data_IF_643411371719
#
_entry.id   IF_643411371719
#
_cell.length_a   1.000
_cell.length_b   1.000
_cell.length_c   1.000
_cell.angle_alpha   90.00
_cell.angle_beta   90.00
_cell.angle_gamma   90.00
#
_symmetry.space_group_name_H-M   'P 1'
#
loop_
_entity.id
_entity.type
_entity.pdbx_description
1 polymer ?
#
# COMPACT_ATOMS: atom_id res chain seq x y z
N UNK A 1 -4.98 0.17 30.40
CA UNK A 1 -3.53 0.65 30.70
C UNK A 1 -2.31 0.24 29.34
N UNK A 2 -1.69 0.82 29.16
CA UNK A 2 -0.77 0.46 27.81
C UNK A 2 0.18 -0.07 28.67
N UNK A 3 0.62 -1.05 27.89
CA UNK A 3 1.69 -2.31 28.86
C UNK A 3 3.14 -1.89 28.24
N UNK A 4 3.98 -1.26 29.10
CA UNK A 4 5.38 -1.05 29.12
C UNK A 4 6.49 -2.48 28.74
N UNK A 5 7.25 -2.07 27.61
CA UNK A 5 7.61 -3.63 27.01
C UNK A 5 9.38 -2.66 27.51
N UNK A 6 10.49 -3.33 28.06
CA UNK A 6 11.73 -3.28 27.76
C UNK A 6 12.34 -4.45 26.79
N UNK A 7 12.93 -3.56 25.43
CA UNK A 7 13.54 -4.70 24.29
C UNK A 7 14.97 -4.80 24.89
N UNK A 8 15.60 -5.95 24.97
CA UNK A 8 17.26 -5.96 25.09
C UNK A 8 17.97 -6.33 24.25
N UNK A 9 19.32 -6.11 24.28
CA UNK A 9 20.30 -6.47 23.50
C UNK A 9 19.78 -6.48 22.10
N UNK A 10 19.13 -5.91 21.25
CA UNK A 10 18.79 -5.76 19.83
C UNK A 10 19.81 -4.87 19.31
N UNK A 11 20.14 -5.29 17.85
CA UNK A 11 20.96 -5.01 16.77
C UNK A 11 19.95 -3.72 15.98
N UNK A 12 20.67 -2.80 15.69
CA UNK A 12 19.90 -1.79 14.84
C UNK A 12 20.34 -1.64 13.43
N UNK A 13 19.66 -1.61 12.10
CA UNK A 13 19.73 -1.99 11.42
C UNK A 13 21.67 -1.14 10.47
N UNK A 14 21.74 0.07 11.45
CA UNK A 14 23.18 1.06 10.88
C UNK A 14 24.23 0.48 11.89
N UNK A 15 24.59 -1.17 12.03
CA UNK A 15 25.47 -1.73 12.56
C UNK A 15 25.92 -1.51 13.82
N UNK A 16 25.73 -0.22 14.58
CA UNK A 16 25.86 0.14 16.05
C UNK A 16 26.00 -1.10 16.63
N UNK A 17 26.92 -0.88 18.27
CA UNK A 17 26.61 -2.29 18.92
C UNK A 17 25.32 -2.42 19.48
N UNK A 18 24.60 -3.14 20.17
CA UNK A 18 23.60 -3.52 20.77
C UNK A 18 22.77 -2.38 21.72
N UNK A 19 21.38 -2.57 21.58
CA UNK A 19 20.86 -1.65 22.52
C UNK A 19 19.78 -2.08 23.22
N UNK A 20 19.43 -1.36 24.28
CA UNK A 20 18.22 -1.49 24.53
C UNK A 20 16.95 -0.55 24.26
N UNK A 21 15.95 -0.69 24.41
CA UNK A 21 14.60 0.14 23.80
C UNK A 21 13.68 -0.53 24.60
N UNK A 22 13.07 0.91 25.81
CA UNK A 22 12.34 0.83 25.92
C UNK A 22 10.80 1.54 25.59
N UNK A 23 9.76 0.78 25.52
CA UNK A 23 8.65 1.41 24.26
C UNK A 23 7.58 1.29 25.82
N UNK A 24 7.18 2.74 25.90
CA UNK A 24 6.24 3.22 27.30
C UNK A 24 4.99 3.89 26.10
N UNK A 25 3.51 3.96 26.23
CA UNK A 25 2.71 4.65 26.09
C UNK A 25 2.51 4.57 24.60
N UNK A 26 3.02 3.57 23.87
CA UNK A 26 3.16 3.56 22.34
C UNK A 26 4.22 4.10 21.50
N UNK A 27 5.21 4.40 22.35
CA UNK A 27 6.56 4.96 21.73
C UNK A 27 7.43 4.59 22.47
N UNK A 28 8.98 4.96 21.58
CA UNK A 28 9.80 4.30 22.11
C UNK A 28 10.65 5.39 23.57
N UNK A 29 10.28 5.37 24.67
CA UNK A 29 10.51 6.13 25.71
C UNK A 29 12.15 6.82 25.48
N UNK A 30 12.63 5.45 25.54
CA UNK A 30 13.97 5.01 25.93
C UNK A 30 14.92 4.15 24.94
N UNK A 31 15.89 4.71 24.01
CA UNK A 31 17.50 3.99 23.50
C UNK A 31 18.47 4.17 24.37
N UNK A 32 19.21 2.92 24.56
CA UNK A 32 20.07 3.00 25.48
C UNK A 32 21.34 2.11 25.51
N UNK A 33 22.89 1.83 25.67
CA UNK A 33 23.31 0.67 25.01
C UNK A 33 22.81 -0.46 25.84
N UNK A 34 23.00 -1.70 25.23
CA UNK A 34 22.83 -2.55 25.96
C UNK A 34 23.11 -3.26 27.39
N UNK A 35 22.23 -3.25 28.35
CA UNK A 35 22.35 -3.66 29.67
C UNK A 35 22.35 -2.36 30.58
N UNK A 36 22.00 -1.19 30.30
CA UNK A 36 22.07 -0.13 30.60
C UNK A 36 20.65 0.10 31.41
N UNK A 37 19.36 -0.26 30.70
CA UNK A 37 17.92 0.45 31.16
C UNK A 37 18.02 -0.81 32.32
N UNK A 38 16.95 -0.60 33.23
CA UNK A 38 16.74 -1.72 34.72
C UNK A 38 15.68 -2.73 33.90
N UNK A 39 15.57 -3.48 34.19
CA UNK A 39 14.48 -4.72 34.26
C UNK A 39 13.44 -3.62 34.73
N UNK A 40 13.18 -3.43 35.68
CA UNK A 40 12.16 -2.80 36.51
C UNK A 40 11.44 -1.67 36.21
N UNK A 41 12.29 -0.98 34.69
CA UNK A 41 11.59 0.28 33.92
C UNK A 41 10.44 -0.43 32.97
N UNK A 42 10.06 -1.37 33.04
CA UNK A 42 8.97 -2.36 31.98
C UNK A 42 8.12 -3.16 33.05
N UNK A 43 6.93 -3.18 32.39
CA UNK A 43 6.18 -4.40 32.79
C UNK A 43 6.44 -5.96 32.34
N UNK A 44 7.06 -6.02 30.90
CA UNK A 44 7.46 -6.76 30.41
C UNK A 44 8.86 -6.54 29.58
N UNK A 45 10.11 -7.78 30.00
CA UNK A 45 11.38 -7.45 29.27
C UNK A 45 11.08 -9.10 28.37
N UNK A 46 11.80 -8.19 26.83
CA UNK A 46 12.11 -9.26 26.15
C UNK A 46 13.71 -9.42 25.86
N UNK A 47 14.24 -10.43 25.72
CA UNK A 47 15.69 -10.09 25.02
C UNK A 47 15.36 -11.07 23.34
N UNK A 48 16.03 -9.64 22.80
CA UNK A 48 16.21 -9.93 21.48
C UNK A 48 17.80 -9.71 21.11
N UNK A 49 18.59 -10.55 21.72
CA UNK A 49 19.85 -10.75 21.44
C UNK A 49 19.94 -11.76 20.36
N UNK A 50 20.64 -11.06 19.25
CA UNK A 50 20.98 -11.92 17.82
C UNK A 50 20.28 -11.44 16.75
N UNK A 51 18.92 -10.38 17.23
CA UNK A 51 17.83 -9.86 16.38
C UNK A 51 18.28 -9.03 16.08
N UNK A 52 17.66 -8.31 14.94
CA UNK A 52 17.34 -7.08 14.53
C UNK A 52 16.44 -6.42 14.71
N UNK A 53 16.00 -4.97 14.79
CA UNK A 53 14.88 -4.09 15.18
C UNK A 53 15.16 -3.67 14.11
N UNK A 54 13.71 -3.40 13.56
CA UNK A 54 13.48 -2.78 12.51
C UNK A 54 11.94 -1.88 12.52
N UNK A 55 12.24 -0.77 11.67
CA UNK A 55 10.83 0.28 11.80
C UNK A 55 9.70 -1.49 11.23
N UNK A 56 8.43 -0.99 11.31
CA UNK A 56 7.73 -2.05 10.97
C UNK A 56 7.33 -2.15 9.28
N UNK A 57 6.92 -2.96 8.30
CA UNK A 57 6.70 -2.90 7.68
C UNK A 57 5.91 -2.22 7.40
N UNK A 58 5.46 -1.77 5.77
CA UNK A 58 4.25 -0.84 5.38
C UNK A 58 3.81 -1.35 4.06
N UNK A 59 2.98 -2.21 3.60
CA UNK A 59 2.25 -2.69 2.41
C UNK A 59 1.39 -1.44 1.92
N UNK A 60 1.83 -1.14 0.56
CA UNK A 60 1.36 -0.30 0.29
C UNK A 60 0.10 -0.42 -1.32
N UNK A 61 0.25 -1.88 -1.21
CA UNK A 61 -1.20 -2.24 -2.17
C UNK A 61 -1.39 -4.33 -1.41
N UNK A 62 -2.56 -3.47 -1.03
CA UNK A 62 -3.51 -4.61 0.18
C UNK A 62 -4.79 -4.84 -0.32
N UNK A 63 -5.44 -5.71 -0.44
CA UNK A 63 -6.74 -6.24 -1.01
C UNK A 63 -7.69 -6.59 0.32
N UNK A 64 -8.32 -5.63 0.94
CA UNK A 64 -9.10 -5.86 2.35
C UNK A 64 -10.35 -6.23 2.08
N UNK A 65 -10.98 -6.18 0.78
CA UNK A 65 -12.62 -6.73 0.10
C UNK A 65 -13.54 -6.26 0.73
N UNK A 66 -13.87 -5.74 1.99
CA UNK A 66 -14.88 -5.37 3.22
C UNK A 66 -14.61 -4.07 3.13
N UNK A 67 -16.08 -3.21 2.73
CA UNK A 67 -17.62 -4.17 2.74
C UNK A 67 -17.65 -4.82 1.43
N UNK A 68 -18.52 -5.59 1.05
CA UNK A 68 -19.35 -6.45 -0.18
C UNK A 68 -18.68 -7.17 -0.28
N UNK A 69 -17.24 -7.70 -0.45
CA UNK A 69 -16.97 -8.88 -1.12
C UNK A 69 -15.70 -9.66 0.15
N UNK A 70 -16.52 -9.85 1.59
CA UNK A 70 -16.02 -10.33 2.61
C UNK A 70 -15.45 -12.17 2.54
N UNK A 71 -16.63 -12.30 1.32
CA UNK A 71 -16.06 -14.34 0.84
C UNK A 71 -14.77 -13.99 0.45
N UNK A 72 -13.70 -12.99 0.15
CA UNK A 72 -12.66 -13.03 -0.51
C UNK A 72 -11.59 -12.35 0.81
N UNK A 73 -11.77 -11.86 1.38
CA UNK A 73 -11.37 -11.26 2.54
C UNK A 73 -11.65 -9.93 3.48
N UNK A 74 -11.22 -10.22 5.10
CA UNK A 74 -12.29 -9.16 5.97
C UNK A 74 -11.16 -8.42 6.67
N UNK A 75 -10.66 -7.16 6.58
CA UNK A 75 -10.17 -6.07 7.26
C UNK A 75 -9.54 -7.17 8.67
N UNK A 76 -9.85 -7.75 9.61
CA UNK A 76 -9.62 -8.29 10.85
C UNK A 76 -8.69 -9.45 10.11
N UNK A 77 -9.24 -10.21 9.28
CA UNK A 77 -8.51 -11.29 8.77
C UNK A 77 -7.10 -10.90 8.37
N UNK A 78 -7.08 -9.92 7.23
CA UNK A 78 -5.87 -9.67 6.36
C UNK A 78 -4.86 -8.76 7.19
N UNK A 79 -5.82 -8.07 8.45
CA UNK A 79 -4.78 -7.28 9.61
C UNK A 79 -3.84 -7.68 10.28
N UNK A 80 -5.01 -9.28 10.73
CA UNK A 80 -4.26 -10.25 11.26
C UNK A 80 -2.34 -10.86 10.80
N UNK A 81 -3.02 -11.48 9.43
CA UNK A 81 -1.91 -11.97 8.99
C UNK A 81 -1.00 -11.19 8.24
N UNK A 82 -1.41 -9.71 8.32
CA UNK A 82 -0.53 -8.91 8.00
C UNK A 82 0.60 -8.33 9.31
N UNK A 83 0.38 -8.20 10.58
CA UNK A 83 0.61 -8.38 11.75
C UNK A 83 1.32 -9.79 11.90
N UNK A 84 1.25 -10.65 11.56
CA UNK A 84 2.38 -11.90 11.70
C UNK A 84 3.48 -11.95 11.25
N UNK A 85 2.78 -11.60 9.93
CA UNK A 85 4.35 -10.99 8.80
C UNK A 85 5.01 -10.06 8.92
N UNK A 86 5.04 -9.23 10.09
CA UNK A 86 5.58 -7.94 10.83
C UNK A 86 5.31 -6.62 9.84
N UNK A 87 3.98 -6.46 9.35
CA UNK A 87 3.49 -5.27 8.58
C UNK A 87 2.72 -4.53 9.32
N UNK A 88 3.24 -3.85 9.76
CA UNK A 88 2.42 -2.75 10.83
C UNK A 88 1.62 -1.61 10.25
N UNK A 89 1.52 -1.82 8.69
CA UNK A 89 0.42 -0.69 8.05
C UNK A 89 0.29 -0.94 6.95
N UNK A 90 -1.32 -0.88 5.93
CA UNK A 90 -1.23 -1.26 5.33
C UNK A 90 -2.20 0.17 4.53
N UNK A 91 -1.84 0.32 2.96
CA UNK A 91 -2.95 0.93 1.91
C UNK A 91 -3.88 -0.24 1.47
N UNK A 92 -5.13 0.22 1.49
CA UNK A 92 -6.34 -0.62 1.44
C UNK A 92 -6.64 -0.44 0.10
N UNK A 93 -6.65 -1.33 -1.22
CA UNK A 93 -7.13 -0.69 -2.52
C UNK A 93 -8.49 -0.37 -2.37
N UNK A 94 -9.11 0.50 -3.56
CA UNK A 94 -10.30 0.90 -3.24
C UNK A 94 -11.52 -0.05 -3.90
N UNK A 95 -11.40 -1.88 -3.89
CA UNK A 95 -12.11 -2.50 -4.70
C UNK A 95 -13.19 -3.34 -3.96
N UNK A 96 -13.75 -1.99 -2.69
CA UNK A 96 -14.69 -2.92 -2.20
C UNK A 96 -15.49 -2.99 -2.95
N UNK A 97 -17.13 -3.05 -2.39
CA UNK A 97 -18.40 -3.03 -3.19
C UNK A 97 -19.76 -2.30 -2.21
N UNK A 98 -19.97 -1.14 -2.20
CA UNK A 98 -19.36 0.00 -3.39
C UNK A 98 -17.93 0.51 -3.36
N UNK A 99 -17.34 0.41 -4.34
CA UNK A 99 -15.97 1.20 -4.40
C UNK A 99 -15.94 2.09 -3.76
N UNK A 100 -14.48 2.34 -3.29
CA UNK A 100 -14.10 3.61 -2.58
C UNK A 100 -14.04 5.02 -3.65
N UNK A 101 -14.71 5.69 -4.06
CA UNK A 101 -15.16 6.22 -5.26
C UNK A 101 -15.48 7.93 -4.22
N UNK A 102 -15.81 7.86 -3.64
CA UNK A 102 -16.64 8.94 -2.43
C UNK A 102 -16.17 8.94 -1.37
N UNK A 103 -16.61 10.24 -0.45
CA UNK A 103 -16.52 10.25 1.15
C UNK A 103 -17.45 9.63 1.40
N UNK A 104 -18.48 9.03 1.56
CA UNK A 104 -19.25 8.21 2.06
C UNK A 104 -18.94 6.90 2.03
N UNK A 105 -18.14 6.07 1.04
CA UNK A 105 -17.55 4.98 0.98
C UNK A 105 -16.35 4.92 2.44
N UNK A 106 -15.24 5.73 1.98
CA UNK A 106 -14.25 6.13 2.42
C UNK A 106 -14.82 6.26 4.43
N UNK A 107 -15.59 6.75 4.31
CA UNK A 107 -16.07 6.96 5.96
C UNK A 107 -16.45 5.50 6.41
N UNK A 108 -17.26 5.00 6.03
CA UNK A 108 -17.85 3.23 6.13
C UNK A 108 -16.41 2.63 6.06
N UNK A 109 -15.91 2.34 5.27
CA UNK A 109 -14.81 1.53 5.03
C UNK A 109 -13.87 2.19 6.87
N UNK A 110 -13.54 3.11 7.02
CA UNK A 110 -13.06 3.77 8.09
C UNK A 110 -13.31 3.57 9.35
N UNK A 111 -14.92 3.36 9.38
CA UNK A 111 -15.39 2.98 10.75
C UNK A 111 -15.02 1.59 10.68
N UNK A 112 -15.25 0.42 9.37
CA UNK A 112 -14.74 -1.13 10.03
C UNK A 112 -13.33 -1.19 10.32
N UNK A 113 -12.82 -0.27 9.67
CA UNK A 113 -11.07 -0.07 10.10
C UNK A 113 -11.07 -0.23 11.53
N UNK A 114 -11.27 0.93 11.72
CA UNK A 114 -11.25 1.56 13.19
C UNK A 114 -11.58 0.45 14.52
N UNK A 115 -12.75 -0.02 14.10
CA UNK A 115 -13.26 -1.68 14.87
C UNK A 115 -12.39 -2.81 15.07
N UNK A 116 -11.86 -3.13 13.44
CA UNK A 116 -11.62 -4.43 13.12
C UNK A 116 -10.24 -4.57 13.11
N UNK A 117 -9.24 -3.20 12.58
CA UNK A 117 -8.06 -3.52 12.05
C UNK A 117 -7.25 -3.48 13.27
N UNK A 118 -6.05 -4.75 13.44
CA UNK A 118 -5.10 -4.74 14.25
C UNK A 118 -3.70 -3.90 14.03
N UNK A 119 -3.57 -3.31 12.07
CA UNK A 119 -2.29 -2.88 12.41
C UNK A 119 -2.82 -1.58 11.57
N UNK A 120 -2.54 -0.21 11.29
CA UNK A 120 -2.56 0.99 10.70
C UNK A 120 -3.34 0.83 8.87
N UNK A 121 -4.73 1.27 8.71
CA UNK A 121 -4.98 1.17 7.65
C UNK A 121 -5.34 2.58 7.14
N UNK A 122 -4.47 2.76 5.87
CA UNK A 122 -4.95 4.23 5.24
C UNK A 122 -5.73 3.87 3.77
N UNK A 123 -6.83 4.71 3.91
CA UNK A 123 -7.57 4.49 2.49
C UNK A 123 -6.79 4.69 1.10
N UNK A 124 -6.92 4.16 0.22
CA UNK A 124 -6.69 4.80 -1.54
C UNK A 124 -8.24 4.95 -1.90
N UNK A 125 -8.33 5.95 -2.73
CA UNK A 125 -9.44 6.39 -3.72
C UNK A 125 -9.29 5.75 -4.86
N UNK A 126 -10.90 5.33 -5.54
CA UNK A 126 -10.45 5.43 -7.08
C UNK A 126 -10.26 6.70 -7.73
N UNK A 127 -9.46 5.95 -8.72
CA UNK A 127 -8.85 7.40 -9.79
C UNK A 127 -10.25 7.77 -10.68
N UNK A 128 -10.88 6.71 -10.74
CA UNK A 128 -12.56 6.76 -11.73
C UNK A 128 -13.69 6.27 -10.96
N UNK A 129 -14.58 6.91 -11.43
CA UNK A 129 -16.25 6.56 -10.56
C UNK A 129 -16.22 4.94 -11.16
N UNK A 130 -16.65 4.56 -9.69
CA UNK A 130 -17.39 2.82 -10.29
C UNK A 130 -16.10 2.23 -10.33
N UNK A 131 -14.85 2.88 -10.66
CA UNK A 131 -13.62 2.08 -10.89
C UNK A 131 -13.94 1.64 -12.91
N UNK A 132 -14.78 2.31 -12.61
CA UNK A 132 -15.33 2.45 -14.60
C UNK A 132 -14.20 2.45 -15.90
N UNK A 133 -13.15 3.58 -15.63
CA UNK A 133 -12.04 3.65 -16.44
C UNK A 133 -12.92 5.25 -17.07
N UNK A 134 -13.74 5.68 -17.56
CA UNK A 134 -14.59 6.36 -18.16
C UNK A 134 -14.91 7.78 -17.38
N UNK A 135 -15.04 7.74 -16.27
CA UNK A 135 -15.31 9.51 -15.69
C UNK A 135 -14.54 9.34 -14.27
N UNK A 136 -14.08 10.76 -13.67
CA UNK A 136 -12.96 10.97 -12.84
C UNK A 136 -13.99 10.95 -11.50
N UNK A 137 -13.29 10.85 -10.57
CA UNK A 137 -13.79 10.36 -8.96
C UNK A 137 -13.94 11.63 -8.59
N UNK A 138 -14.00 12.12 -7.12
CA UNK A 138 -14.65 13.24 -6.49
C UNK A 138 -13.10 13.56 -6.08
N UNK A 139 -12.38 13.95 -6.09
CA UNK A 139 -10.99 13.65 -5.59
C UNK A 139 -10.74 14.88 -4.26
N UNK A 140 -11.64 15.86 -4.29
CA UNK A 140 -11.79 16.97 -3.25
C UNK A 140 -12.63 15.84 -2.08
N UNK A 141 -13.84 15.49 -2.20
CA UNK A 141 -14.28 14.46 -1.56
C UNK A 141 -13.64 13.85 -0.78
N UNK A 142 -12.60 12.73 -1.55
CA UNK A 142 -11.77 11.56 -1.43
C UNK A 142 -10.50 12.63 -0.06
N UNK A 143 -10.18 13.29 -0.77
CA UNK A 143 -8.99 14.23 -0.05
C UNK A 143 -9.32 14.81 1.49
N UNK A 144 -11.15 15.43 1.49
CA UNK A 144 -11.32 15.70 2.81
C UNK A 144 -11.82 14.54 4.27
N UNK A 145 -11.41 13.40 3.36
CA UNK A 145 -11.70 11.99 4.16
C UNK A 145 -10.47 11.67 4.65
N UNK A 146 -9.10 12.17 4.25
CA UNK A 146 -7.81 11.70 4.73
C UNK A 146 -7.27 11.00 3.29
N UNK A 147 -7.75 10.87 2.28
CA UNK A 147 -6.98 10.08 1.32
C UNK A 147 -6.06 10.70 0.56
N UNK A 148 -4.69 9.83 0.33
CA UNK A 148 -3.59 10.27 0.21
C UNK A 148 -3.51 10.10 -2.05
N UNK A 149 -3.83 8.81 -1.92
CA UNK A 149 -3.56 7.76 -2.65
C UNK A 149 -4.46 7.71 -3.94
N UNK A 150 -4.40 7.86 -4.93
CA UNK A 150 -5.73 7.36 -5.50
C UNK A 150 -4.84 6.55 -6.68
N UNK A 151 -6.12 5.73 -7.18
CA UNK A 151 -5.63 4.54 -8.08
C UNK A 151 -7.16 3.78 -8.44
N UNK A 152 -7.28 3.30 -9.18
CA UNK A 152 -8.02 1.85 -9.53
C UNK A 152 -7.68 0.08 -9.50
N UNK A 153 -6.70 0.43 -8.51
CA UNK A 153 -6.23 -0.92 -8.10
C UNK A 153 -5.49 -1.43 -9.13
N UNK A 154 -5.82 -2.72 -9.64
CA UNK A 154 -5.24 -3.53 -10.55
C UNK A 154 -5.38 -3.10 -12.28
N UNK A 155 -6.20 -2.32 -12.09
CA UNK A 155 -6.41 -1.71 -13.51
C UNK A 155 -5.66 -1.04 -13.82
N UNK A 156 -4.83 -1.05 -15.46
CA UNK A 156 -4.39 -0.39 -15.38
C UNK A 156 -5.32 1.07 -16.57
N UNK A 157 -4.33 2.08 -16.40
CA UNK A 157 -5.15 3.45 -17.25
C UNK A 157 -5.16 2.76 -18.72
N UNK A 158 -6.69 3.08 -19.31
CA UNK A 158 -6.21 3.12 -20.67
C UNK A 158 -6.93 4.67 -21.04
N UNK A 159 -7.77 5.13 -20.74
CA UNK A 159 -8.03 6.62 -21.17
C UNK A 159 -6.72 7.53 -20.61
N UNK A 160 -5.50 8.08 -21.48
CA UNK A 160 -5.00 8.66 -21.16
C UNK A 160 -5.56 9.85 -20.84
N UNK A 161 -6.19 11.01 -21.90
CA UNK A 161 -7.04 12.14 -22.13
C UNK A 161 -7.15 11.99 -20.62
N UNK A 162 -7.89 11.45 -19.95
CA UNK A 162 -8.68 10.93 -18.42
C UNK A 162 -7.95 11.25 -17.64
N UNK A 163 -6.71 10.18 -17.57
CA UNK A 163 -5.84 10.34 -16.44
C UNK A 163 -4.76 11.67 -16.65
N UNK A 164 -4.67 12.28 -17.92
CA UNK A 164 -3.73 13.56 -17.50
C UNK A 164 -4.39 14.66 -16.94
N UNK A 165 -5.74 14.83 -17.42
CA UNK A 165 -7.13 15.93 -16.83
C UNK A 165 -6.78 15.13 -15.28
N UNK A 166 -7.47 14.36 -15.05
CA UNK A 166 -7.16 13.87 -13.45
C UNK A 166 -6.30 14.28 -12.95
N UNK A 167 -5.15 13.93 -12.97
CA UNK A 167 -3.79 14.48 -12.83
C UNK A 167 -3.43 15.90 -12.75
N UNK A 168 -3.74 16.83 -13.49
CA UNK A 168 -4.18 18.11 -14.12
C UNK A 168 -4.66 18.62 -12.82
N UNK A 169 -6.16 17.93 -12.10
CA UNK A 169 -6.85 18.58 -11.52
C UNK A 169 -6.35 18.30 -10.20
N UNK A 170 -5.52 17.07 -9.60
CA UNK A 170 -5.10 16.79 -8.73
C UNK A 170 -3.67 17.53 -8.16
N UNK A 171 -3.22 18.15 -9.23
CA UNK A 171 -1.94 18.70 -8.70
C UNK A 171 -1.72 19.65 -7.35
N UNK A 172 -3.16 20.25 -7.47
CA UNK A 172 -3.25 21.47 -6.30
C UNK A 172 -3.50 20.35 -4.82
N UNK A 173 -4.00 19.28 -4.60
CA UNK A 173 -4.17 18.23 -3.96
C UNK A 173 -3.54 17.72 -2.97
N UNK A 174 -2.38 17.51 -3.29
CA UNK A 174 -1.16 16.81 -2.39
C UNK A 174 -1.55 15.43 -2.52
N UNK A 175 -2.11 14.87 -3.97
CA UNK A 175 -2.40 13.65 -3.95
C UNK A 175 -1.17 12.70 -4.87
N UNK A 176 -0.94 11.71 -4.61
CA UNK A 176 0.07 11.05 -5.53
C UNK A 176 -0.89 9.56 -5.78
N UNK A 177 -0.53 9.47 -7.09
CA UNK A 177 -1.56 8.70 -8.18
C UNK A 177 -0.82 7.37 -7.95
N UNK A 178 -1.58 6.00 -7.80
CA UNK A 178 -0.83 5.01 -7.36
C UNK A 178 -1.16 3.85 -8.56
N UNK A 179 -0.44 3.93 -9.50
CA UNK A 179 -0.63 3.29 -10.65
C UNK A 179 -0.04 2.08 -11.47
N UNK A 180 -0.62 1.37 -12.13
CA UNK A 180 0.08 0.30 -12.63
C UNK A 180 0.74 0.88 -14.25
N UNK A 181 1.58 0.09 -14.46
CA UNK A 181 2.08 1.14 -15.51
C UNK A 181 1.87 -0.36 -16.84
N UNK A 182 1.25 -0.24 -17.54
CA UNK A 182 0.55 -1.56 -18.47
C UNK A 182 -0.65 -1.17 -19.03
N UNK A 183 -0.50 -1.73 -20.82
CA UNK A 183 -1.22 -1.48 -22.15
C UNK A 183 -2.23 -2.23 -21.77
N UNK A 184 -3.18 -2.06 -21.66
CA UNK A 184 -4.53 -3.20 -21.64
C UNK A 184 -4.17 -3.59 -23.24
N UNK A 185 -4.79 -2.68 -23.95
CA UNK A 185 -4.96 -3.63 -25.82
C UNK A 185 -4.32 -4.25 -25.76
N UNK A 186 -2.44 -4.38 -25.25
CA UNK A 186 -1.41 -5.46 -26.03
C UNK A 186 -1.70 -6.50 -24.52
N UNK A 187 -2.17 -6.39 -23.68
CA UNK A 187 -2.38 -7.42 -22.52
C UNK A 187 -3.06 -8.25 -22.07
N UNK A 188 -4.42 -7.31 -22.69
CA UNK A 188 -6.20 -8.22 -22.58
C UNK A 188 -6.41 -9.69 -22.62
N UNK A 189 -5.38 -10.41 -23.38
CA UNK A 189 -5.99 -12.13 -23.05
C UNK A 189 -4.56 -12.63 -23.07
N UNK A 190 -3.78 -12.16 -22.55
CA UNK A 190 -2.27 -12.33 -21.98
C UNK A 190 -2.59 -12.74 -20.42
N UNK A 191 -1.85 -14.08 -20.03
CA UNK A 191 -2.31 -15.14 -18.56
C UNK A 191 -0.87 -15.46 -18.36
N UNK A 192 0.52 -14.96 -18.89
CA UNK A 192 1.58 -15.26 -18.27
C UNK A 192 2.94 -14.31 -19.32
N UNK A 193 3.61 -14.07 -18.80
CA UNK A 193 5.29 -14.08 -19.69
C UNK A 193 5.10 -14.77 -21.37
N UNK A 194 5.86 -13.80 -22.57
CA UNK A 194 5.88 -14.74 -23.54
C UNK A 194 7.39 -15.76 -23.59
N UNK A 195 7.37 -16.82 -23.62
CA UNK A 195 8.31 -17.68 -23.84
C UNK A 195 8.06 -19.00 -24.22
N UNK A 196 8.83 -19.80 -23.73
CA UNK A 196 9.20 -21.36 -24.35
C UNK A 196 7.77 -22.39 -23.73
N UNK A 197 7.51 -21.94 -22.13
CA UNK A 197 6.57 -21.86 -21.70
C UNK A 197 5.20 -21.96 -22.13
N UNK A 198 4.88 -20.09 -22.13
CA UNK A 198 3.74 -20.15 -22.96
C UNK A 198 3.61 -20.48 -24.29
N UNK A 199 4.22 -20.56 -25.05
CA UNK A 199 4.49 -21.65 -26.31
C UNK A 199 4.03 -22.92 -26.05
N UNK A 200 5.09 -23.40 -25.45
CA UNK A 200 4.71 -25.33 -25.14
C UNK A 200 2.91 -25.20 -24.65
N UNK A 201 2.25 -24.35 -23.56
CA UNK A 201 0.76 -24.18 -23.03
C UNK A 201 -0.03 -23.81 -23.71
N UNK A 202 0.42 -23.38 -25.22
CA UNK A 202 -0.70 -22.61 -25.89
C UNK A 202 -1.23 -21.73 -25.18
N UNK A 203 -0.52 -20.51 -24.40
CA UNK A 203 -0.78 -19.55 -23.68
C UNK A 203 -0.28 -18.01 -23.94
N UNK A 204 -1.32 -17.11 -24.63
CA UNK A 204 -1.23 -16.08 -24.80
C UNK A 204 -0.23 -15.47 -23.62
N UNK A 205 0.86 -14.96 -24.05
CA UNK A 205 1.92 -14.07 -23.04
C UNK A 205 1.40 -12.71 -23.66
N UNK A 206 2.20 -12.04 -22.02
CA UNK A 206 1.63 -10.25 -22.16
C UNK A 206 3.26 -10.28 -22.95
N UNK A 207 3.07 -9.24 -23.91
CA UNK A 207 4.81 -8.59 -24.38
C UNK A 207 5.42 -7.75 -23.12
N UNK A 208 6.56 -7.69 -23.20
CA UNK A 208 7.43 -6.81 -22.10
C UNK A 208 6.76 -5.39 -22.35
N UNK A 209 7.15 -5.20 -24.02
CA UNK A 209 6.98 -3.78 -24.04
C UNK A 209 5.28 -3.12 -23.72
N UNK A 210 4.54 -4.08 -23.12
CA UNK A 210 3.47 -3.41 -23.24
C UNK A 210 3.41 -2.96 -21.35
N UNK A 211 4.44 -3.22 -20.63
CA UNK A 211 4.58 -2.46 -19.20
C UNK A 211 5.73 -1.99 -19.76
N UNK A 212 6.58 -1.69 -20.38
CA UNK A 212 7.64 -0.72 -20.79
C UNK A 212 6.81 0.49 -21.03
N UNK A 213 5.96 0.37 -21.80
CA UNK A 213 5.23 1.51 -22.71
C UNK A 213 4.35 2.11 -21.67
N UNK A 214 3.65 1.29 -20.92
CA UNK A 214 2.42 1.88 -19.85
C UNK A 214 3.61 2.48 -19.18
N UNK A 215 4.61 1.98 -18.50
CA UNK A 215 5.33 2.99 -17.33
C UNK A 215 6.32 4.27 -17.30
N UNK A 216 6.47 4.30 -18.69
CA UNK A 216 7.09 5.71 -19.69
C UNK A 216 5.76 6.09 -19.88
N UNK A 217 4.61 6.03 -20.07
CA UNK A 217 3.51 6.94 -20.46
C UNK A 217 3.01 7.46 -18.44
N UNK A 218 3.11 6.78 -17.73
CA UNK A 218 2.51 7.30 -16.84
C UNK A 218 3.86 8.35 -15.89
N UNK A 219 4.97 7.70 -16.27
CA UNK A 219 6.29 8.37 -15.98
C UNK A 219 5.80 9.98 -16.29
N UNK A 220 5.65 10.32 -17.97
CA UNK A 220 5.99 11.35 -18.76
C UNK A 220 4.45 11.92 -17.83
N UNK A 221 3.20 11.77 -17.75
CA UNK A 221 2.13 11.89 -17.67
C UNK A 221 2.64 12.88 -15.98
N UNK A 222 3.22 11.79 -14.99
CA UNK A 222 3.45 12.85 -13.91
C UNK A 222 4.19 13.30 -13.75
N UNK A 223 5.30 13.60 -14.31
CA UNK A 223 6.37 14.83 -14.91
C UNK A 223 5.45 16.46 -15.09
N UNK A 224 4.82 15.95 -16.33
CA UNK A 224 4.46 17.47 -17.23
C UNK A 224 3.26 17.68 -15.75
N UNK A 225 2.46 16.94 -14.80
CA UNK A 225 1.53 17.60 -14.24
C UNK A 225 1.71 17.39 -13.26
N UNK A 226 3.08 17.53 -12.92
CA UNK A 226 3.56 17.85 -11.16
C UNK A 226 3.34 17.03 -9.88
N UNK A 227 2.52 15.44 -10.18
CA UNK A 227 1.99 14.70 -9.73
C UNK A 227 3.32 14.19 -9.12
N UNK A 228 2.91 13.52 -7.45
CA UNK A 228 3.70 12.45 -7.20
C UNK A 228 3.12 11.24 -8.06
N UNK A 229 4.12 10.03 -8.16
CA UNK A 229 3.53 8.59 -8.80
C UNK A 229 3.74 7.45 -7.60
N UNK A 230 3.68 6.72 -7.55
CA UNK A 230 3.63 5.40 -7.15
C UNK A 230 3.48 4.02 -8.11
N UNK A 231 4.88 3.51 -8.30
CA UNK A 231 4.19 2.35 -8.99
C UNK A 231 3.86 1.40 -8.59
N UNK A 232 2.88 0.79 -8.90
CA UNK A 232 2.56 -0.41 -8.45
C UNK A 232 2.51 -1.85 -9.40
N UNK A 233 3.18 -3.05 -8.76
CA UNK A 233 3.16 -3.76 -9.27
C UNK A 233 3.88 -4.28 -10.49
N UNK A 234 5.35 -3.95 -10.54
CA UNK A 234 6.20 -3.73 -11.20
C UNK A 234 6.59 -5.58 -11.47
N UNK A 235 6.76 -5.67 -12.65
CA UNK A 235 7.14 -6.96 -12.94
C UNK A 235 8.20 -7.15 -13.65
N UNK A 236 8.71 -6.27 -14.43
CA UNK A 236 9.99 -6.56 -15.57
C UNK A 236 10.85 -5.57 -14.41
N UNK A 237 12.44 -6.02 -14.34
CA UNK A 237 13.56 -6.00 -13.78
C UNK A 237 14.42 -4.95 -14.28
N UNK A 238 14.17 -4.70 -15.31
CA UNK A 238 15.15 -3.79 -16.41
C UNK A 238 14.04 -3.19 -17.74
N UNK A 239 13.58 -1.82 -16.81
CA UNK A 239 12.52 -1.13 -17.80
C UNK A 239 13.76 0.10 -17.56
#
# INVERSE_FOLDING_TARGET
MKTSVLIRNARTADGSAPVDLLVSGGVIAAKAPAGTLPEDAAEKVLDASGKLVLPGLFDLHAHLCQPGREDKERVATATAAALHGGVTGLMAMPDTDPVMDNAAQITTFMEICRTDALVEVIPSGCLTKGDGGEEQASYDSLRAKGVRFITDGDRAPDNMLLLYRAMQYASNLNLTFALRGDVPSLTAKATMHPGTTSYRLGLTGSPSCAEEIGMETIIRLSVDTGNSLHVQTLSLIHI
#
